data_IF_452271339774
#
_entry.id   IF_452271339774
#
_cell.length_a   1.000
_cell.length_b   1.000
_cell.length_c   1.000
_cell.angle_alpha   90.00
_cell.angle_beta   90.00
_cell.angle_gamma   90.00
#
_symmetry.space_group_name_H-M   'P 1'
#
loop_
_entity.id
_entity.type
_entity.pdbx_description
1 polymer ?
#
# COMPACT_ATOMS: atom_id res chain seq x y z
N UNK A 1 -61.72 -47.76 -23.46
CA UNK A 1 -61.29 -47.60 -22.11
C UNK A 1 -59.27 -47.32 -22.84
N UNK A 2 -59.36 -46.17 -22.62
CA UNK A 2 -58.47 -45.05 -21.64
C UNK A 2 -57.11 -45.47 -22.23
N UNK A 3 -56.16 -44.29 -22.25
CA UNK A 3 -54.66 -44.49 -22.91
C UNK A 3 -54.09 -44.14 -21.58
N UNK A 4 -53.27 -44.87 -21.74
CA UNK A 4 -52.24 -44.82 -20.27
C UNK A 4 -50.96 -44.49 -20.89
N UNK A 5 -50.77 -42.87 -19.77
CA UNK A 5 -49.46 -41.62 -19.50
C UNK A 5 -48.66 -42.98 -18.94
N UNK A 6 -47.33 -42.51 -19.15
CA UNK A 6 -46.75 -41.31 -19.49
C UNK A 6 -45.52 -41.02 -18.20
N UNK A 7 -44.02 -41.15 -18.76
CA UNK A 7 -43.14 -40.91 -18.70
C UNK A 7 -41.67 -40.31 -19.11
N UNK A 8 -41.51 -39.23 -19.82
CA UNK A 8 -40.24 -39.26 -20.11
C UNK A 8 -39.19 -38.31 -18.86
N UNK A 9 -38.65 -38.60 -18.30
CA UNK A 9 -37.84 -38.73 -17.39
C UNK A 9 -36.60 -37.39 -17.99
N UNK A 10 -36.78 -36.42 -17.88
CA UNK A 10 -35.97 -34.97 -18.37
C UNK A 10 -34.70 -35.19 -17.02
N UNK A 11 -33.72 -35.99 -17.52
CA UNK A 11 -32.43 -35.62 -16.71
C UNK A 11 -31.34 -34.43 -17.04
N UNK A 12 -31.42 -33.40 -16.48
CA UNK A 12 -31.16 -32.27 -16.34
C UNK A 12 -29.55 -32.33 -15.45
N UNK A 13 -28.23 -32.26 -16.12
CA UNK A 13 -27.21 -32.65 -15.72
C UNK A 13 -26.73 -30.51 -16.07
N UNK A 14 -26.92 -29.97 -14.77
CA UNK A 14 -26.29 -29.04 -14.54
C UNK A 14 -25.15 -29.09 -14.62
N UNK A 15 -24.03 -28.39 -15.10
CA UNK A 15 -22.58 -28.51 -15.74
C UNK A 15 -22.54 -26.84 -14.32
N UNK A 16 -22.22 -27.28 -13.41
CA UNK A 16 -21.27 -25.72 -12.71
C UNK A 16 -19.63 -25.24 -13.33
N UNK A 17 -20.03 -24.33 -13.63
CA UNK A 17 -19.12 -23.52 -14.32
C UNK A 17 -18.14 -22.96 -13.59
N UNK A 18 -17.11 -23.68 -13.28
CA UNK A 18 -15.60 -22.94 -12.76
C UNK A 18 -15.54 -21.72 -13.54
N UNK A 19 -16.17 -20.78 -12.97
CA UNK A 19 -15.50 -19.04 -13.02
C UNK A 19 -14.38 -18.78 -12.43
N UNK A 20 -13.30 -19.52 -12.97
CA UNK A 20 -11.88 -18.87 -12.97
C UNK A 20 -11.94 -17.33 -13.16
N UNK A 21 -11.58 -17.08 -11.69
CA UNK A 21 -11.65 -15.17 -11.89
C UNK A 21 -10.15 -15.12 -12.29
N UNK A 22 -10.14 -14.92 -13.46
CA UNK A 22 -8.97 -14.58 -14.04
C UNK A 22 -9.21 -12.66 -14.33
N UNK A 23 -9.76 -11.73 -13.46
CA UNK A 23 -9.99 -10.09 -13.48
C UNK A 23 -9.50 -9.72 -11.96
N UNK A 24 -8.03 -9.20 -12.50
CA UNK A 24 -7.82 -7.84 -11.31
C UNK A 24 -6.18 -7.93 -11.86
N UNK A 25 -5.82 -8.46 -13.24
CA UNK A 25 -4.19 -7.76 -13.05
C UNK A 25 -3.47 -6.58 -13.17
N UNK A 26 -4.73 -5.70 -13.59
CA UNK A 26 -4.28 -4.29 -14.27
C UNK A 26 -5.13 -3.22 -13.63
N UNK A 27 -5.72 -3.13 -12.45
CA UNK A 27 -6.33 -1.65 -11.27
C UNK A 27 -5.34 -1.72 -10.29
N UNK A 28 -4.67 -1.30 -10.41
CA UNK A 28 -3.81 -0.80 -9.31
C UNK A 28 -3.84 0.70 -8.68
N UNK A 29 -4.59 0.51 -7.59
CA UNK A 29 -5.34 1.75 -7.63
C UNK A 29 -4.30 3.28 -6.32
N UNK A 30 -3.02 3.35 -7.43
CA UNK A 30 -2.18 4.35 -6.82
C UNK A 30 -2.63 5.56 -5.75
N UNK A 31 -2.55 5.35 -5.28
CA UNK A 31 -2.47 7.03 -4.14
C UNK A 31 -1.61 8.23 -5.00
N UNK A 32 -2.25 9.38 -5.10
CA UNK A 32 -2.07 10.55 -5.06
C UNK A 32 -1.50 11.25 -4.04
N UNK A 33 0.11 11.14 -4.09
CA UNK A 33 0.59 12.15 -3.22
C UNK A 33 0.23 13.91 -3.06
N UNK A 34 0.52 14.49 -2.04
CA UNK A 34 -0.56 15.84 -1.51
C UNK A 34 0.43 16.21 -1.41
N UNK A 35 0.95 17.90 -2.45
CA UNK A 35 1.76 18.82 -2.06
C UNK A 35 1.32 19.92 -0.85
N UNK A 36 2.06 19.64 0.62
CA UNK A 36 1.90 20.01 1.73
C UNK A 36 2.88 20.08 2.23
N UNK A 37 3.16 21.14 3.36
CA UNK A 37 4.12 21.37 4.19
C UNK A 37 3.65 20.40 5.58
N UNK A 38 4.99 19.72 5.68
CA UNK A 38 4.57 18.81 7.18
C UNK A 38 4.95 19.96 8.23
N UNK A 39 4.83 19.15 9.61
CA UNK A 39 4.37 20.02 11.22
C UNK A 39 5.99 20.04 11.55
N UNK A 40 6.25 21.08 11.97
CA UNK A 40 7.67 21.72 12.48
C UNK A 40 8.17 20.11 13.44
N UNK A 41 9.38 19.78 13.18
CA UNK A 41 9.74 18.58 14.24
C UNK A 41 11.46 19.26 14.66
N UNK A 42 11.52 18.97 15.90
CA UNK A 42 13.13 19.43 16.58
C UNK A 42 14.21 18.49 15.83
N UNK A 43 13.65 17.16 15.06
CA UNK A 43 14.45 16.58 14.88
C UNK A 43 15.04 16.86 13.53
N UNK A 44 14.51 17.73 12.63
CA UNK A 44 14.56 18.21 11.57
C UNK A 44 14.94 19.85 11.46
N UNK A 45 16.59 20.00 10.88
CA UNK A 45 17.11 20.86 11.10
C UNK A 45 16.87 21.90 10.85
N UNK A 46 15.96 22.00 9.42
CA UNK A 46 15.73 23.24 8.07
C UNK A 46 13.92 23.42 8.55
N UNK A 47 13.82 24.47 8.32
CA UNK A 47 12.38 24.46 8.24
C UNK A 47 11.76 23.69 7.19
N UNK A 48 10.54 23.45 7.89
CA UNK A 48 9.95 22.19 6.61
C UNK A 48 9.10 23.26 5.51
N UNK A 49 9.56 22.54 4.44
CA UNK A 49 9.36 22.86 2.71
C UNK A 49 8.37 22.23 2.54
N UNK A 50 7.60 22.48 1.61
CA UNK A 50 6.67 22.12 0.79
C UNK A 50 7.28 20.91 0.17
N UNK A 51 6.29 19.57 0.27
CA UNK A 51 6.93 18.22 -0.49
C UNK A 51 5.16 17.58 -0.84
N UNK A 52 6.51 16.46 -1.54
CA UNK A 52 4.69 14.95 -1.68
C UNK A 52 4.79 14.43 -0.41
N UNK A 53 3.53 13.91 -0.68
CA UNK A 53 3.14 13.43 1.28
C UNK A 53 2.31 12.40 0.57
N UNK A 54 1.92 11.09 1.55
CA UNK A 54 1.27 10.65 1.50
C UNK A 54 0.73 10.88 3.07
N UNK A 55 -0.86 11.39 3.28
CA UNK A 55 -1.12 12.10 4.73
C UNK A 55 -2.68 11.72 4.87
N UNK A 56 -3.07 10.66 5.98
CA UNK A 56 -4.32 10.47 6.37
C UNK A 56 -5.20 11.51 6.71
N UNK A 57 -6.37 11.20 6.78
CA UNK A 57 -7.42 12.62 7.04
C UNK A 57 -7.26 13.70 7.68
N UNK A 58 -6.63 13.35 8.41
CA UNK A 58 -6.77 14.59 9.91
C UNK A 58 -4.85 15.01 9.97
N UNK A 59 -4.71 14.73 9.12
CA UNK A 59 -2.88 15.00 8.55
C UNK A 59 -2.05 14.41 10.18
N UNK A 60 -2.68 13.21 11.10
CA UNK A 60 -1.36 13.07 12.09
C UNK A 60 -0.57 12.26 11.66
N UNK A 61 -0.65 11.16 10.60
CA UNK A 61 0.06 10.59 9.80
C UNK A 61 0.77 11.07 8.91
N UNK A 62 1.95 11.26 8.08
CA UNK A 62 2.55 11.94 6.83
C UNK A 62 3.43 10.88 6.44
N UNK A 63 3.69 10.21 5.28
CA UNK A 63 4.68 9.82 5.32
C UNK A 63 5.57 10.55 3.36
N UNK A 64 7.04 10.61 3.47
CA UNK A 64 7.51 11.41 2.23
C UNK A 64 7.21 10.35 1.31
N UNK A 65 6.72 11.45 0.09
CA UNK A 65 6.62 10.64 -1.11
C UNK A 65 7.35 11.17 -2.22
N UNK A 66 8.64 11.96 -2.05
CA UNK A 66 9.89 11.88 -2.79
C UNK A 66 9.85 10.91 -3.89
N UNK A 67 9.61 9.36 -3.57
CA UNK A 67 10.16 8.50 -4.19
C UNK A 67 9.23 8.18 -5.59
N UNK A 68 7.93 8.63 -5.01
CA UNK A 68 7.05 8.32 -6.42
C UNK A 68 6.65 9.42 -6.95
N UNK A 69 7.23 10.44 -7.06
CA UNK A 69 7.01 11.92 -8.04
C UNK A 69 6.96 11.25 -9.18
N UNK A 70 6.50 12.28 -10.45
CA UNK A 70 6.13 11.58 -11.65
C UNK A 70 7.00 12.31 -12.57
N UNK A 71 8.32 12.46 -11.70
CA UNK A 71 9.57 13.17 -12.80
C UNK A 71 10.75 12.61 -12.38
N UNK A 72 10.35 11.30 -11.77
CA UNK A 72 11.59 10.21 -11.69
C UNK A 72 11.14 8.98 -12.05
N UNK A 73 12.34 8.35 -12.85
CA UNK A 73 12.20 7.87 -13.76
C UNK A 73 12.05 6.13 -12.78
N UNK A 74 10.64 6.09 -12.22
CA UNK A 74 10.11 5.23 -11.71
C UNK A 74 10.57 4.76 -10.07
N UNK A 75 9.71 4.84 -9.33
CA UNK A 75 9.67 4.09 -7.93
C UNK A 75 10.12 2.84 -7.98
N UNK A 76 11.64 2.13 -8.16
CA UNK A 76 12.22 1.32 -8.30
C UNK A 76 11.94 0.18 -6.83
N UNK A 77 11.92 -0.75 -7.09
CA UNK A 77 12.20 -1.95 -6.15
C UNK A 77 13.81 -1.73 -6.00
N UNK A 78 14.36 -1.35 -4.64
CA UNK A 78 15.61 -0.64 -4.36
C UNK A 78 15.94 -2.01 -3.57
N UNK A 79 17.32 -2.73 -3.70
CA UNK A 79 18.08 -3.45 -3.27
C UNK A 79 18.29 -2.98 -1.69
N UNK A 80 18.44 -1.95 -1.69
CA UNK A 80 18.75 -0.96 -0.46
C UNK A 80 17.55 -0.26 0.42
N UNK A 81 16.59 -0.70 -0.21
CA UNK A 81 14.96 -0.48 0.27
C UNK A 81 15.20 1.18 -0.08
N UNK A 82 13.58 1.74 0.31
CA UNK A 82 13.24 3.34 -0.13
C UNK A 82 13.16 3.80 1.16
N UNK A 83 13.97 4.74 1.80
CA UNK A 83 14.12 5.62 2.54
C UNK A 83 12.82 6.61 2.91
N UNK A 84 11.91 6.31 3.33
CA UNK A 84 10.79 7.17 4.32
C UNK A 84 11.26 8.10 5.06
N UNK A 85 10.67 9.41 5.52
CA UNK A 85 10.39 9.99 6.13
C UNK A 85 9.18 10.10 6.66
N UNK A 86 9.13 9.86 8.04
CA UNK A 86 7.12 9.39 8.47
C UNK A 86 7.66 10.90 9.59
N UNK A 87 6.27 11.53 9.93
CA UNK A 87 5.70 12.40 10.40
C UNK A 87 4.74 11.44 11.22
N UNK A 88 4.64 11.27 12.84
CA UNK A 88 3.34 10.50 13.54
C UNK A 88 3.66 11.47 14.69
N UNK A 89 2.36 10.97 15.26
CA UNK A 89 1.83 11.46 16.52
C UNK A 89 3.13 11.27 17.53
N UNK A 90 3.60 12.32 18.75
CA UNK A 90 5.24 12.50 19.05
C UNK A 90 4.91 11.10 19.97
N UNK A 91 5.99 10.57 20.34
CA UNK A 91 6.41 9.40 21.31
C UNK A 91 5.59 7.97 20.83
N UNK A 92 4.58 8.56 19.73
CA UNK A 92 3.78 6.63 19.54
C UNK A 92 4.55 5.93 18.55
N UNK A 93 4.28 4.52 18.99
CA UNK A 93 5.04 3.73 18.18
C UNK A 93 4.84 3.53 16.68
N UNK A 94 5.53 3.39 16.06
CA UNK A 94 5.52 3.22 14.28
C UNK A 94 5.64 1.94 14.09
N UNK A 95 4.35 1.24 13.50
CA UNK A 95 4.11 0.01 12.90
C UNK A 95 4.34 0.39 11.20
N UNK A 96 4.58 -0.58 10.10
CA UNK A 96 4.49 -0.54 9.23
C UNK A 96 4.45 -1.86 9.00
N UNK A 97 3.42 -2.34 7.95
CA UNK A 97 2.98 -3.30 7.46
C UNK A 97 2.60 -3.08 5.89
N UNK A 98 3.04 -3.74 4.97
CA UNK A 98 2.79 -3.82 3.40
C UNK A 98 2.12 -5.12 2.90
N UNK A 99 1.28 -5.94 2.16
CA UNK A 99 0.45 -6.37 1.19
C UNK A 99 0.48 -6.21 -0.17
N UNK A 100 1.04 -7.08 -1.42
CA UNK A 100 0.81 -7.33 -2.59
C UNK A 100 -0.72 -7.27 -2.57
N UNK A 101 -0.98 -6.40 -3.79
CA UNK A 101 -2.89 -6.43 -4.65
C UNK A 101 -2.55 -7.35 -5.64
N UNK A 102 -1.90 -7.54 -6.85
CA UNK A 102 -1.68 -8.24 -7.61
C UNK A 102 -1.36 -9.35 -8.23
N UNK A 103 -0.32 -9.94 -7.30
CA UNK A 103 0.13 -11.02 -7.03
C UNK A 103 0.18 -11.42 -5.62
N UNK A 104 0.86 -12.62 -5.14
CA UNK A 104 1.08 -13.73 -4.22
C UNK A 104 2.71 -12.96 -4.41
N UNK A 105 2.86 -12.52 -2.87
CA UNK A 105 4.01 -12.29 -2.30
C UNK A 105 4.52 -12.06 -0.52
N UNK A 106 5.70 -12.40 -0.14
CA UNK A 106 5.66 -12.02 1.35
C UNK A 106 5.41 -10.31 1.27
N UNK A 107 4.90 -10.45 3.00
CA UNK A 107 4.63 -9.33 2.89
C UNK A 107 6.24 -8.10 3.26
N UNK A 108 5.62 -6.67 2.66
CA UNK A 108 6.81 -5.46 2.88
C UNK A 108 7.60 -5.80 4.47
N UNK A 109 8.63 -5.51 4.30
CA UNK A 109 9.36 -5.63 5.21
C UNK A 109 9.83 -4.11 5.66
N UNK A 110 9.84 -3.39 6.81
CA UNK A 110 9.83 -2.14 7.20
C UNK A 110 11.30 -2.32 8.39
N UNK A 111 11.85 -1.88 7.82
CA UNK A 111 13.67 -1.18 9.03
C UNK A 111 12.60 -0.29 9.53
N UNK A 112 12.81 0.04 10.80
CA UNK A 112 12.40 1.18 11.69
C UNK A 112 13.38 1.11 13.01
N UNK A 113 14.00 2.07 12.67
CA UNK A 113 15.12 2.54 13.94
C UNK A 113 14.09 2.60 15.05
N UNK A 114 14.93 2.36 16.59
CA UNK A 114 14.08 2.95 17.51
C UNK A 114 14.75 4.64 17.87
N UNK A 115 13.93 5.48 18.74
CA UNK A 115 14.53 5.90 19.24
C UNK A 115 14.51 7.43 18.71
N UNK A 116 13.49 7.72 18.03
CA UNK A 116 12.85 8.82 17.69
C UNK A 116 11.40 9.43 18.36
N UNK A 117 11.49 10.06 19.35
CA UNK A 117 10.94 10.46 20.54
C UNK A 117 9.92 11.63 19.75
N UNK A 118 10.32 12.38 18.74
CA UNK A 118 9.26 13.25 18.21
C UNK A 118 8.65 12.74 17.36
N UNK A 119 7.77 13.62 16.63
CA UNK A 119 6.87 13.08 15.96
C UNK A 119 7.58 12.59 13.80
N UNK A 120 8.88 12.83 13.96
CA UNK A 120 9.76 12.38 12.77
C UNK A 120 10.30 11.62 12.99
N UNK A 121 10.56 10.15 11.71
CA UNK A 121 11.19 8.92 11.89
C UNK A 121 11.62 8.65 11.04
N UNK A 122 12.43 7.91 10.92
CA UNK A 122 13.42 7.35 8.93
C UNK A 122 12.95 6.58 9.37
N UNK A 123 12.36 5.29 8.01
CA UNK A 123 12.62 3.81 7.85
C UNK A 123 13.43 3.66 6.68
N UNK A 124 13.30 2.26 6.48
CA UNK A 124 13.51 2.29 4.93
C UNK A 124 12.20 0.53 5.38
N UNK A 125 12.06 1.12 3.73
CA UNK A 125 10.80 0.23 3.25
C UNK A 125 11.35 -0.80 2.08
N UNK A 126 11.43 -1.81 2.39
CA UNK A 126 12.21 -3.06 1.50
C UNK A 126 10.64 -3.91 0.78
N UNK A 127 10.61 -3.58 -0.42
CA UNK A 127 9.20 -4.53 -0.87
C UNK A 127 10.22 -5.81 -1.74
N UNK A 128 9.45 -6.81 -1.56
CA UNK A 128 10.00 -8.14 -2.19
C UNK A 128 10.09 -8.44 -3.27
N UNK A 129 9.19 -7.87 -4.08
CA UNK A 129 9.27 -7.95 -5.66
C UNK A 129 8.12 -6.00 -6.23
N UNK A 130 8.41 -6.04 -7.57
CA UNK A 130 7.22 -5.45 -8.43
C UNK A 130 5.93 -5.40 -8.22
N UNK A 131 5.08 -4.33 -8.38
CA UNK A 131 4.14 -4.92 -8.55
C UNK A 131 3.21 -3.56 -7.88
N UNK A 132 1.80 -3.96 -7.84
CA UNK A 132 0.95 -3.12 -6.79
C UNK A 132 0.81 -3.32 -5.17
N UNK A 133 0.96 -2.58 -4.25
CA UNK A 133 1.67 -2.37 -3.14
C UNK A 133 0.59 -1.62 -2.27
N UNK A 134 -0.06 -2.30 -1.44
CA UNK A 134 -0.60 -1.74 -0.08
C UNK A 134 0.17 -1.69 0.81
N UNK A 135 0.75 0.00 1.61
CA UNK A 135 1.34 0.25 2.38
C UNK A 135 0.10 0.69 3.59
N UNK A 136 0.34 0.19 4.95
CA UNK A 136 -0.61 0.56 6.10
C UNK A 136 0.27 1.37 7.27
N UNK A 137 0.53 2.26 8.00
CA UNK A 137 1.25 2.82 8.81
C UNK A 137 0.38 2.94 10.12
N UNK A 138 0.60 2.43 11.20
CA UNK A 138 -0.50 3.01 12.57
C UNK A 138 1.00 3.25 13.31
N UNK A 139 0.05 4.27 14.33
CA UNK A 139 0.77 5.24 15.07
C UNK A 139 -0.30 5.62 16.48
N UNK A 140 0.04 5.10 17.30
CA UNK A 140 -1.12 5.24 18.50
C UNK A 140 -2.72 4.76 17.70
N UNK A 141 -3.87 5.95 18.06
CA UNK A 141 -4.82 5.48 17.31
C UNK A 141 -4.92 5.83 15.54
N UNK A 142 -4.26 6.19 14.67
CA UNK A 142 -3.80 6.99 13.88
C UNK A 142 -3.34 5.70 13.06
N UNK A 143 -3.94 5.92 11.61
CA UNK A 143 -3.84 5.35 10.73
C UNK A 143 -3.42 6.08 9.21
N UNK A 144 -2.60 5.09 8.45
CA UNK A 144 -2.33 5.96 7.08
C UNK A 144 -2.60 5.40 6.48
N UNK A 145 -3.21 4.68 5.33
CA UNK A 145 -2.93 3.42 4.12
C UNK A 145 -2.69 4.34 2.38
N UNK A 146 -1.53 3.54 1.78
CA UNK A 146 -2.03 4.17 0.30
C UNK A 146 -0.98 3.28 -0.29
N UNK A 147 -1.72 3.54 -1.34
CA UNK A 147 -1.33 2.54 -2.31
C UNK A 147 -0.29 3.07 -3.57
N UNK A 148 1.04 2.08 -4.03
CA UNK A 148 2.01 2.52 -4.95
C UNK A 148 2.54 1.17 -5.94
N UNK A 149 2.99 1.69 -6.90
CA UNK A 149 2.65 0.41 -8.56
C UNK A 149 4.50 0.87 -8.12
N UNK A 150 5.61 -0.70 -8.08
CA UNK A 150 6.78 -0.58 -8.33
C UNK A 150 6.75 -1.00 -9.63
N UNK A 151 8.22 -0.85 -10.19
CA UNK A 151 8.92 -1.61 -11.39
C UNK A 151 10.14 -2.22 -10.86
N UNK A 152 10.99 -3.38 -11.75
CA UNK A 152 11.62 -3.71 -11.68
C UNK A 152 12.99 -2.90 -12.02
N UNK A 153 13.84 -2.52 -12.16
CA UNK A 153 15.06 -1.89 -12.80
C UNK A 153 15.30 -2.95 -14.25
N UNK A 154 15.61 -2.42 -14.82
CA UNK A 154 16.13 -3.79 -15.99
C UNK A 154 17.74 -3.78 -16.20
#
# INVERSE_FOLDING_TARGET
>A
MSRRIGQVSLAVLIAIALLSGCAAKNNCPVSEPVWVKPPVDAAVMNPPEYGYYFVNEDSSIMASAWWVEPHKDYPLVLEEGIKVGWFRPEGAELVITGKRLDADAPALEAHIPCCYPTRFQATGLYFPSEGCWEVNAKAADKELTFVVRLERTK
#
